data_IF_275559528133
#
_entry.id   IF_275559528133
#
_cell.length_a   1.000
_cell.length_b   1.000
_cell.length_c   1.000
_cell.angle_alpha   90.00
_cell.angle_beta   90.00
_cell.angle_gamma   90.00
#
_symmetry.space_group_name_H-M   'P 1'
#
loop_
_entity.id
_entity.type
_entity.pdbx_description
1 polymer ?
#
# COMPACT_ATOMS: atom_id res chain seq x y z
N UNK A 1 -17.52 -19.73 -1.73
CA UNK A 1 -16.64 -19.73 -2.52
C UNK A 1 -15.86 -18.93 -3.71
N UNK A 2 -17.39 -18.55 -3.96
CA UNK A 2 -17.27 -17.25 -5.12
C UNK A 2 -16.93 -16.10 -4.77
N UNK A 3 -17.64 -15.65 -3.78
CA UNK A 3 -17.19 -14.63 -2.84
C UNK A 3 -15.95 -13.85 -2.38
N UNK A 4 -15.14 -14.58 -2.48
CA UNK A 4 -13.84 -14.62 -2.10
C UNK A 4 -13.02 -14.82 -3.80
N UNK A 5 -13.02 -15.16 -4.28
CA UNK A 5 -12.43 -15.25 -5.83
C UNK A 5 -13.03 -13.90 -6.36
N UNK A 6 -14.26 -13.56 -6.22
CA UNK A 6 -14.91 -12.56 -7.09
C UNK A 6 -14.26 -11.29 -6.47
N UNK A 7 -14.15 -10.78 -5.25
CA UNK A 7 -13.30 -9.88 -4.44
C UNK A 7 -12.04 -9.94 -4.95
N UNK A 8 -11.09 -11.04 -5.07
CA UNK A 8 -9.73 -11.43 -5.44
C UNK A 8 -9.57 -10.58 -6.99
N UNK A 9 -10.29 -10.79 -8.02
CA UNK A 9 -10.60 -10.59 -9.23
C UNK A 9 -10.96 -9.30 -9.18
N UNK A 10 -12.03 -8.55 -8.53
CA UNK A 10 -12.09 -7.01 -8.92
C UNK A 10 -11.32 -6.18 -8.35
N UNK A 11 -10.48 -7.06 -7.28
CA UNK A 11 -9.33 -6.22 -6.54
C UNK A 11 -7.82 -5.76 -8.23
N UNK A 12 -7.97 -7.03 -8.73
CA UNK A 12 -6.76 -7.55 -9.59
C UNK A 12 -7.34 -6.24 -11.20
N UNK A 13 -8.56 -6.48 -11.19
CA UNK A 13 -9.43 -5.42 -12.65
C UNK A 13 -8.88 -4.20 -12.02
N UNK A 14 -8.91 -3.76 -10.71
CA UNK A 14 -8.85 -2.15 -10.63
C UNK A 14 -7.02 -1.72 -10.23
N UNK A 15 -5.70 -3.02 -11.13
CA UNK A 15 -4.59 -2.65 -10.68
C UNK A 15 -4.55 -1.38 -12.12
N UNK A 16 -5.30 -1.43 -12.73
CA UNK A 16 -4.90 -0.15 -13.80
C UNK A 16 -5.64 0.67 -13.82
N UNK A 17 -6.50 0.83 -12.68
CA UNK A 17 -6.86 2.01 -12.52
C UNK A 17 -5.80 3.41 -11.83
N UNK A 18 -5.88 4.64 -12.16
CA UNK A 18 -4.96 5.83 -11.48
C UNK A 18 -4.87 5.86 -9.85
N UNK A 19 -6.13 5.54 -9.44
CA UNK A 19 -6.17 5.27 -7.79
C UNK A 19 -5.50 4.54 -7.29
N UNK A 20 -5.32 3.08 -7.99
CA UNK A 20 -4.49 1.73 -7.44
C UNK A 20 -3.12 2.53 -7.55
N UNK A 21 -2.87 2.87 -7.94
CA UNK A 21 -1.21 3.90 -8.28
C UNK A 21 -0.59 4.28 -6.40
N UNK A 22 -1.72 4.99 -6.24
CA UNK A 22 -1.13 5.89 -5.16
C UNK A 22 -1.20 4.70 -3.51
N UNK A 23 -1.68 3.29 -3.72
CA UNK A 23 -0.84 2.51 -2.81
C UNK A 23 -0.14 1.72 -3.56
N UNK A 24 0.16 1.52 -4.96
CA UNK A 24 1.00 0.44 -5.01
C UNK A 24 2.45 0.72 -5.44
N UNK A 25 2.50 2.13 -6.31
CA UNK A 25 3.88 2.67 -6.25
C UNK A 25 4.45 2.93 -4.74
N UNK A 26 3.97 3.73 -3.87
CA UNK A 26 5.26 3.70 -2.69
C UNK A 26 5.19 1.95 -1.93
N UNK A 27 4.26 1.13 -1.87
CA UNK A 27 4.48 -0.02 -1.78
C UNK A 27 5.59 -0.62 -2.48
N UNK A 28 5.57 -0.22 -4.02
CA UNK A 28 6.78 -1.12 -4.64
C UNK A 28 7.87 -0.50 -4.11
N UNK A 29 8.48 1.01 -4.25
CA UNK A 29 9.66 1.87 -3.78
C UNK A 29 9.88 1.02 -2.20
N UNK A 30 9.26 0.85 -1.09
CA UNK A 30 9.38 0.06 0.37
C UNK A 30 9.91 -1.30 0.18
N UNK A 31 9.38 -2.14 -1.02
CA UNK A 31 9.70 -3.34 -1.66
C UNK A 31 11.16 -3.45 -1.92
N UNK A 32 11.14 -2.11 -2.72
CA UNK A 32 12.75 -2.11 -3.60
C UNK A 32 14.13 -1.78 -2.47
N UNK A 33 13.28 -0.66 -1.38
CA UNK A 33 14.16 0.10 -0.51
C UNK A 33 14.67 -1.57 0.67
N UNK A 34 13.47 -2.59 0.54
CA UNK A 34 13.65 -3.24 1.38
C UNK A 34 14.67 -4.65 1.22
N UNK A 35 15.21 -4.81 0.34
CA UNK A 35 16.24 -5.26 -0.27
C UNK A 35 15.98 -7.27 0.26
N UNK A 36 16.75 -7.11 1.41
CA UNK A 36 16.92 -9.17 1.70
C UNK A 36 15.11 -9.05 2.72
N UNK A 37 14.58 -7.80 3.12
CA UNK A 37 13.42 -8.29 4.08
C UNK A 37 12.00 -7.51 2.55
N UNK A 38 12.38 -7.77 1.73
CA UNK A 38 11.17 -7.70 0.81
C UNK A 38 9.66 -8.37 0.75
N UNK A 39 10.14 -9.73 0.90
CA UNK A 39 8.50 -10.32 1.30
C UNK A 39 7.74 -10.07 2.79
N UNK A 40 8.77 -9.63 3.74
CA UNK A 40 8.01 -9.30 5.24
C UNK A 40 7.30 -7.84 4.89
N UNK A 41 8.15 -7.29 4.19
CA UNK A 41 7.67 -5.72 3.96
C UNK A 41 6.61 -5.78 3.52
N UNK A 42 6.23 -6.50 2.02
CA UNK A 42 5.28 -6.89 1.49
C UNK A 42 3.81 -7.20 1.95
N UNK A 43 4.09 -8.13 2.95
CA UNK A 43 3.01 -9.20 3.97
C UNK A 43 2.40 -7.91 5.02
N UNK A 44 3.20 -7.10 5.51
CA UNK A 44 2.78 -6.03 6.70
C UNK A 44 2.34 -4.78 5.86
N UNK A 45 3.05 -4.37 4.61
CA UNK A 45 2.52 -3.46 4.34
C UNK A 45 1.06 -3.81 3.50
N UNK A 46 0.65 -4.95 3.13
CA UNK A 46 -0.78 -5.20 2.72
C UNK A 46 -2.05 -5.18 3.96
N UNK A 47 -1.58 -5.70 5.31
CA UNK A 47 -2.07 -6.10 6.44
C UNK A 47 -2.42 -5.10 6.73
N UNK A 48 -1.54 -4.11 6.65
CA UNK A 48 -1.21 -2.38 7.12
C UNK A 48 -2.65 -1.50 6.58
N UNK A 49 -2.45 -1.47 4.95
CA UNK A 49 -3.27 -1.53 3.65
C UNK A 49 -4.48 -1.36 4.21
N UNK A 50 -4.84 -2.79 4.33
CA UNK A 50 -6.12 -3.52 4.40
C UNK A 50 -6.86 -3.06 6.11
N UNK A 51 -5.98 -2.93 6.91
CA UNK A 51 -6.56 -2.76 8.30
C UNK A 51 -6.99 -1.50 8.29
N UNK A 52 -6.14 -0.58 8.02
CA UNK A 52 -6.27 1.34 8.04
C UNK A 52 -7.27 1.52 7.44
N UNK A 53 -7.37 0.96 6.13
CA UNK A 53 -8.60 0.90 4.86
C UNK A 53 -10.16 0.46 5.29
N UNK A 54 -9.95 -0.81 6.05
CA UNK A 54 -11.31 -1.13 6.72
C UNK A 54 -11.50 -0.47 8.00
N UNK A 55 -10.66 0.33 8.74
CA UNK A 55 -11.24 1.05 9.96
C UNK A 55 -11.57 2.11 9.90
N UNK A 56 -11.01 2.93 8.16
CA UNK A 56 -11.79 4.21 7.95
C UNK A 56 -13.18 4.06 7.80
N UNK A 57 -13.46 3.07 6.87
CA UNK A 57 -14.81 2.79 6.22
C UNK A 57 -15.74 2.09 7.32
N UNK A 58 -15.11 1.61 8.59
CA UNK A 58 -15.98 0.85 9.86
C UNK A 58 -16.38 2.19 10.36
N UNK A 59 -15.96 3.85 10.41
CA UNK A 59 -15.98 4.90 10.77
C UNK A 59 -15.34 4.97 12.78
N UNK A 60 -13.73 3.73 12.55
CA UNK A 60 -13.46 4.09 13.92
C UNK A 60 -12.16 4.76 13.94
N UNK A 61 -11.89 5.63 12.27
CA UNK A 61 -10.97 6.63 12.51
C UNK A 61 -11.27 7.60 11.21
N UNK A 62 -11.14 8.54 11.87
CA UNK A 62 -11.54 9.98 11.32
C UNK A 62 -10.42 11.06 11.11
N UNK A 63 -9.18 10.71 11.05
CA UNK A 63 -8.10 11.92 11.02
C UNK A 63 -8.51 12.59 9.74
N UNK A 64 -8.74 13.60 9.57
CA UNK A 64 -8.55 14.81 8.21
C UNK A 64 -6.97 14.60 7.90
N UNK A 65 -6.81 14.35 6.68
CA UNK A 65 -6.02 14.54 5.98
C UNK A 65 -5.60 16.32 5.42
N UNK A 66 -5.58 17.02 6.83
CA UNK A 66 -5.31 18.25 6.63
C UNK A 66 -4.22 18.77 7.62
N UNK A 67 -3.18 20.09 7.19
CA UNK A 67 -2.97 20.88 8.15
C UNK A 67 -1.68 19.71 8.43
N UNK A 68 -1.46 19.62 10.33
CA UNK A 68 0.02 19.18 10.57
C UNK A 68 0.00 17.59 10.71
N UNK A 69 -1.43 16.98 9.99
CA UNK A 69 -1.36 15.54 10.02
C UNK A 69 -0.87 14.85 8.91
N UNK A 70 -0.33 16.16 8.01
CA UNK A 70 -0.02 15.58 6.37
C UNK A 70 1.47 15.52 6.70
N UNK A 71 1.90 16.62 7.07
CA UNK A 71 3.23 16.81 7.79
C UNK A 71 3.87 15.43 8.45
N UNK A 72 3.06 15.49 9.71
CA UNK A 72 3.58 13.70 10.21
C UNK A 72 3.00 12.59 9.27
N UNK A 73 2.76 12.68 8.45
CA UNK A 73 2.50 11.73 7.61
C UNK A 73 3.83 11.35 6.69
N UNK A 74 4.00 12.73 5.93
CA UNK A 74 5.32 12.70 5.27
C UNK A 74 6.63 12.09 5.88
N UNK A 75 6.75 12.63 7.41
CA UNK A 75 7.98 12.29 8.00
C UNK A 75 7.78 10.71 8.59
N UNK A 76 6.69 10.47 8.78
CA UNK A 76 6.35 8.78 8.91
C UNK A 76 6.85 8.33 8.15
N UNK A 77 5.94 8.20 6.41
CA UNK A 77 7.13 7.96 5.43
C UNK A 77 8.19 7.54 4.95
N UNK A 78 9.07 9.29 5.15
CA UNK A 78 10.75 8.91 5.21
C UNK A 78 11.53 7.81 6.22
N UNK A 79 10.28 8.17 7.62
CA UNK A 79 10.95 7.19 8.57
C UNK A 79 10.85 5.41 8.23
N UNK A 80 9.48 5.44 7.26
CA UNK A 80 9.48 3.77 7.14
C UNK A 80 10.10 3.30 5.81
N UNK A 81 10.60 4.24 5.05
CA UNK A 81 11.64 3.94 4.06
C UNK A 81 13.07 3.60 4.59
N UNK A 82 13.52 4.89 5.27
CA UNK A 82 14.93 4.63 6.19
C UNK A 82 15.06 3.50 6.89
N UNK A 83 13.49 3.18 7.79
CA UNK A 83 13.61 1.86 8.71
C UNK A 83 13.34 0.72 7.68
N UNK A 84 13.11 0.63 6.33
CA UNK A 84 12.98 -0.46 5.37
C UNK A 84 14.46 -0.81 5.51
N UNK A 85 15.28 0.71 4.18
CA UNK A 85 16.52 0.39 3.69
C UNK A 85 17.63 -0.19 5.32
N UNK A 86 17.76 0.01 6.31
CA UNK A 86 18.44 -0.65 7.44
C UNK A 86 17.94 -1.37 7.89
N UNK A 87 16.61 -2.39 7.90
CA UNK A 87 16.51 -3.93 8.11
C UNK A 87 17.77 -4.48 7.51
N UNK A 88 18.03 -5.57 9.03
CA UNK A 88 19.40 -6.44 8.74
C UNK A 88 18.75 -8.03 7.76
N UNK A 89 17.30 -8.01 7.88
CA UNK A 89 16.85 -9.34 7.10
C UNK A 89 15.19 -9.86 7.14
N UNK A 90 14.72 -10.97 6.90
CA UNK A 90 13.01 -11.18 7.03
C UNK A 90 12.65 -11.00 8.68
N UNK A 91 13.20 -11.20 9.69
CA UNK A 91 12.62 -11.21 10.96
C UNK A 91 13.12 -10.23 12.13
N UNK A 92 13.41 -8.85 11.23
CA UNK A 92 13.73 -7.66 12.21
C UNK A 92 12.39 -6.90 11.94
N UNK A 93 12.27 -6.73 13.27
CA UNK A 93 11.26 -6.02 13.70
C UNK A 93 11.23 -4.09 12.85
N UNK A 94 12.13 -4.06 12.76
CA UNK A 94 12.39 -2.68 11.46
C UNK A 94 11.61 -3.00 9.99
N UNK A 95 11.99 -4.60 9.33
CA UNK A 95 11.04 -4.67 8.41
C UNK A 95 9.52 -4.58 8.37
N UNK A 96 8.99 -5.54 9.60
CA UNK A 96 7.93 -5.71 10.00
C UNK A 96 7.16 -4.38 10.33
N UNK A 97 7.95 -3.69 11.53
CA UNK A 97 7.17 -2.27 11.56
C UNK A 97 7.17 -1.18 10.07
N UNK A 98 8.21 -0.93 9.40
CA UNK A 98 8.04 -0.28 8.10
C UNK A 98 7.14 -1.06 7.35
N UNK A 99 6.68 -2.39 7.10
CA UNK A 99 5.71 -2.67 6.28
C UNK A 99 4.77 -2.15 6.71
N UNK A 100 3.92 -2.73 8.04
CA UNK A 100 2.76 -2.05 8.50
C UNK A 100 2.70 -0.58 8.37
N UNK A 101 3.40 0.31 9.20
CA UNK A 101 2.92 1.14 9.04
C UNK A 101 3.19 2.07 7.84
N UNK A 102 4.01 1.57 6.63
CA UNK A 102 3.78 2.01 5.31
C UNK A 102 2.86 1.76 4.92
N UNK A 103 2.55 0.26 5.15
CA UNK A 103 1.12 -0.15 4.31
C UNK A 103 -0.04 0.92 4.94
N UNK A 104 -0.26 0.89 6.48
CA UNK A 104 -1.13 1.65 7.13
C UNK A 104 -1.71 3.35 6.66
N UNK A 105 -0.58 4.15 6.23
CA UNK A 105 -0.01 5.25 5.63
C UNK A 105 -1.02 4.75 4.10
N UNK A 106 -0.36 4.07 3.65
CA UNK A 106 -1.21 3.85 2.11
C UNK A 106 -2.78 3.31 1.80
N UNK A 107 -3.13 2.22 3.11
CA UNK A 107 -4.35 2.52 3.29
C UNK A 107 -5.13 4.18 3.92
N UNK A 108 -4.87 4.77 4.86
CA UNK A 108 -5.10 5.96 4.57
C UNK A 108 -5.63 6.95 3.99
N UNK A 109 -4.60 7.42 3.29
CA UNK A 109 -4.35 8.09 2.10
C UNK A 109 -5.44 7.68 0.63
N UNK A 110 -5.51 6.10 0.50
CA UNK A 110 -5.93 5.57 -0.32
C UNK A 110 -7.31 6.05 -0.51
N UNK A 111 -7.81 6.58 -1.50
CA UNK A 111 -9.17 6.98 -2.14
C UNK A 111 -9.30 5.63 -3.24
N UNK A 112 -10.41 4.83 -2.44
CA UNK A 112 -10.65 3.47 -3.49
C UNK A 112 -11.55 4.00 -5.06
N UNK A 113 -11.15 3.80 -6.01
CA UNK A 113 -12.05 3.47 -6.72
C UNK A 113 -13.03 2.12 -6.84
N UNK A 114 -14.22 2.41 -6.19
CA UNK A 114 -15.13 1.93 -6.09
C UNK A 114 -15.53 0.74 -7.47
N UNK A 115 -15.64 -0.42 -7.05
CA UNK A 115 -16.35 -1.61 -7.97
C UNK A 115 -17.34 -2.11 -7.13
N UNK A 116 -18.28 -2.82 -7.68
CA UNK A 116 -19.64 -3.24 -6.71
C UNK A 116 -19.87 -3.58 -5.39
N UNK A 117 -18.49 -4.66 -5.83
CA UNK A 117 -18.05 -5.36 -4.40
C UNK A 117 -17.66 -4.69 -3.48
N UNK A 118 -16.10 -3.48 -3.75
CA UNK A 118 -15.20 -3.11 -2.92
C UNK A 118 -16.89 -2.21 -2.35
N UNK A 119 -18.10 -1.14 -2.66
CA UNK A 119 -18.44 -0.94 -2.86
C UNK A 119 -19.20 -1.27 -1.03
N UNK A 120 -19.97 -2.11 -1.47
CA UNK A 120 -20.76 -3.58 -0.43
C UNK A 120 -19.85 -3.78 0.86
N UNK A 121 -18.16 -4.33 0.54
CA UNK A 121 -17.48 -4.54 2.13
C UNK A 121 -17.51 -3.17 2.86
N UNK A 122 -17.47 -1.86 1.94
CA UNK A 122 -17.13 -0.61 2.52
C UNK A 122 -18.30 -0.02 3.15
N UNK A 123 -19.33 -0.19 2.55
CA UNK A 123 -21.15 0.02 3.32
C UNK A 123 -21.12 -0.82 4.71
N UNK A 124 -21.12 -2.75 4.72
CA UNK A 124 -21.22 -3.57 5.51
C UNK A 124 -20.14 -3.03 6.42
N UNK A 125 -18.70 -2.87 6.75
CA UNK A 125 -18.13 -2.30 7.32
C UNK A 125 -18.43 -2.11 9.05
N UNK A 126 -19.33 -1.33 9.02
CA UNK A 126 -19.58 -1.14 10.53
C UNK A 126 -20.77 -2.09 11.24
N UNK A 127 -21.00 -2.99 10.06
CA UNK A 127 -22.51 -3.74 10.85
C UNK A 127 -21.21 -5.17 11.15
N UNK A 128 -20.60 -5.25 9.53
CA UNK A 128 -20.73 -7.06 9.84
C UNK A 128 -19.22 -6.85 9.79
N UNK A 129 -18.16 -6.40 11.01
CA UNK A 129 -16.92 -6.17 11.20
C UNK A 129 -15.61 -7.25 11.02
N UNK A 130 -15.87 -8.23 11.40
CA UNK A 130 -14.97 -9.09 11.30
C UNK A 130 -14.62 -10.18 10.07
N UNK A 131 -15.96 -10.31 9.09
CA UNK A 131 -16.17 -10.91 7.93
C UNK A 131 -15.83 -9.36 6.98
N UNK A 132 -16.01 -8.51 6.94
CA UNK A 132 -15.56 -7.57 6.05
C UNK A 132 -14.32 -6.90 5.98
N UNK A 133 -13.54 -7.09 7.19
CA UNK A 133 -12.21 -7.27 7.62
C UNK A 133 -11.36 -8.46 6.54
N UNK A 134 -11.81 -9.52 6.23
CA UNK A 134 -11.17 -10.41 5.86
C UNK A 134 -11.23 -10.29 4.20
N UNK A 135 -12.63 -9.56 3.66
CA UNK A 135 -13.20 -8.83 2.71
C UNK A 135 -11.84 -8.33 2.12
N UNK A 136 -11.80 -7.44 2.71
CA UNK A 136 -10.65 -6.02 2.82
C UNK A 136 -9.20 -6.49 2.67
N UNK A 137 -9.16 -7.10 3.21
CA UNK A 137 -7.79 -8.18 2.81
C UNK A 137 -7.23 -8.49 1.45
N UNK A 138 -8.65 -9.35 1.40
CA UNK A 138 -8.35 -10.03 0.30
C UNK A 138 -8.28 -9.38 -0.94
N UNK A 139 -9.17 -8.23 -1.32
CA UNK A 139 -9.48 -7.45 -1.97
C UNK A 139 -8.40 -6.50 -2.43
N UNK A 140 -7.27 -5.93 -1.29
CA UNK A 140 -5.82 -5.86 -0.67
C UNK A 140 -5.02 -6.29 -1.54
N UNK A 141 -4.77 -8.07 -1.03
CA UNK A 141 -4.05 -8.94 -1.82
C UNK A 141 -4.36 -8.91 -3.28
N UNK A 142 -5.45 -8.88 -3.67
CA UNK A 142 -5.59 -8.52 -5.41
C UNK A 142 -4.94 -7.35 -5.98
N UNK A 143 -5.20 -6.48 -5.59
CA UNK A 143 -4.75 -4.86 -6.08
C UNK A 143 -3.10 -4.90 -5.56
N UNK A 144 -2.92 -5.30 -4.72
CA UNK A 144 -1.01 -5.51 -4.60
C UNK A 144 -0.66 -6.52 -4.97
N UNK A 145 -1.40 -7.52 -5.84
CA UNK A 145 -0.77 -8.46 -6.33
C UNK A 145 0.82 -8.22 -7.15
N UNK A 146 0.54 -7.49 -7.86
CA UNK A 146 1.95 -6.84 -8.61
C UNK A 146 3.48 -6.80 -7.55
N UNK A 147 3.03 -6.04 -6.45
CA UNK A 147 3.85 -5.89 -5.30
C UNK A 147 4.21 -7.39 -4.64
N UNK A 148 3.20 -8.00 -4.44
CA UNK A 148 3.46 -9.52 -4.23
C UNK A 148 4.32 -10.54 -5.18
N UNK A 149 4.05 -9.83 -6.23
CA UNK A 149 4.91 -11.03 -6.97
C UNK A 149 5.90 -10.36 -7.50
N UNK A 150 6.38 -9.26 -7.30
CA UNK A 150 7.61 -9.16 -7.27
C UNK A 150 8.35 -9.18 -5.77
N UNK A 151 7.82 -9.01 -4.56
CA UNK A 151 8.53 -9.70 -3.39
C UNK A 151 8.42 -11.19 -3.42
N UNK A 152 7.69 -11.80 -3.86
CA UNK A 152 7.75 -13.54 -3.84
C UNK A 152 9.07 -13.97 -5.19
N UNK A 153 8.92 -13.61 -6.43
CA UNK A 153 9.47 -13.60 -7.62
C UNK A 153 11.14 -13.86 -7.40
N UNK A 154 11.61 -13.52 -6.07
CA UNK A 154 12.93 -13.80 -5.58
C UNK A 154 13.33 -15.51 -5.22
N UNK A 155 12.52 -15.66 -4.84
CA UNK A 155 11.84 -17.66 -4.04
C UNK A 155 11.66 -18.71 -5.18
N UNK A 156 10.81 -18.02 -6.55
CA UNK A 156 10.50 -18.99 -7.81
C UNK A 156 11.89 -18.73 -8.31
N UNK A 157 12.90 -17.86 -8.70
CA UNK A 157 13.64 -17.42 -9.91
C UNK A 157 14.94 -16.80 -8.89
N UNK A 158 15.87 -17.35 -8.22
CA UNK A 158 16.72 -16.98 -7.51
C UNK A 158 17.78 -16.03 -8.43
N UNK A 159 17.61 -15.82 -9.55
CA UNK A 159 17.96 -14.82 -10.44
C UNK A 159 17.56 -13.10 -10.27
N UNK A 160 15.95 -13.66 -10.47
CA UNK A 160 15.61 -12.46 -9.99
C UNK A 160 15.76 -11.42 -8.78
N UNK A 161 16.37 -12.62 -7.91
CA UNK A 161 16.58 -12.41 -6.59
C UNK A 161 18.14 -11.50 -6.35
N UNK A 162 19.02 -11.92 -7.01
CA UNK A 162 20.31 -11.32 -7.32
C UNK A 162 20.21 -10.40 -8.04
N UNK A 163 19.59 -9.79 -9.24
CA UNK A 163 18.97 -8.61 -9.78
C UNK A 163 18.54 -7.65 -8.66
N UNK A 164 17.03 -7.46 -8.47
CA UNK A 164 16.54 -6.40 -7.28
C UNK A 164 17.51 -6.16 -6.19
N UNK A 165 18.50 -7.42 -5.93
CA UNK A 165 19.55 -6.97 -4.46
C UNK A 165 20.73 -6.05 -4.92
N UNK A 166 20.86 -5.61 -6.46
CA UNK A 166 21.48 -4.74 -6.52
C UNK A 166 21.23 -3.05 -6.17
N UNK A 167 22.35 -2.48 -5.71
CA UNK A 167 22.32 -1.18 -5.44
C UNK A 167 21.32 -0.26 -6.40
N UNK A 168 21.42 -0.06 -7.63
CA UNK A 168 20.57 1.03 -8.19
C UNK A 168 18.74 0.56 -8.33
N UNK A 169 18.59 -0.57 -7.72
CA UNK A 169 16.96 -0.37 -7.20
C UNK A 169 16.39 -0.66 -6.15
N UNK A 170 17.44 -0.44 -4.93
CA UNK A 170 17.13 0.17 -3.64
C UNK A 170 17.18 1.64 -3.84
N UNK A 171 18.29 2.34 -4.66
CA UNK A 171 18.26 3.44 -4.50
C UNK A 171 16.78 4.40 -5.29
N UNK A 172 16.84 3.56 -6.44
CA UNK A 172 15.19 3.81 -7.25
C UNK A 172 14.13 3.89 -6.52
N UNK A 173 13.94 2.68 -5.66
CA UNK A 173 13.21 2.81 -4.51
C UNK A 173 13.28 4.22 -3.55
N UNK A 174 14.45 3.88 -3.46
CA UNK A 174 14.31 4.99 -2.02
C UNK A 174 14.40 6.61 -2.95
N UNK A 175 14.64 7.09 -3.88
CA UNK A 175 14.73 7.88 -4.66
C UNK A 175 12.70 8.60 -4.87
N UNK A 176 11.73 7.28 -5.42
CA UNK A 176 10.25 7.07 -5.52
C UNK A 176 9.90 7.32 -3.84
N UNK A 177 10.49 6.85 -2.55
CA UNK A 177 9.74 7.16 -1.76
C UNK A 177 9.94 8.17 -0.94
N UNK A 178 11.43 9.08 -1.56
CA UNK A 178 11.43 10.72 -0.94
C UNK A 178 11.00 11.30 -1.35
N UNK A 179 10.22 11.28 -2.80
CA UNK A 179 9.75 11.99 -3.57
C UNK A 179 8.02 11.78 -3.19
N UNK A 180 7.79 10.55 -2.93
CA UNK A 180 6.97 10.80 -2.22
C UNK A 180 6.42 11.03 -0.54
N UNK A 181 7.24 10.69 0.09
CA UNK A 181 7.42 11.76 1.30
C UNK A 181 7.65 12.88 1.42
N UNK A 182 8.16 13.93 0.48
CA UNK A 182 7.88 15.20 0.04
C UNK A 182 7.04 15.28 -0.28
N UNK A 183 5.97 15.00 -0.99
CA UNK A 183 4.65 15.35 -1.97
C UNK A 183 3.53 15.39 -0.94
N UNK A 184 4.14 14.28 0.59
CA UNK A 184 2.80 14.05 1.74
C UNK A 184 3.40 15.45 2.19
N UNK A 185 4.73 15.83 2.87
CA UNK A 185 5.04 16.78 3.49
C UNK A 185 4.61 18.16 3.40
N UNK A 186 4.32 18.58 2.08
CA UNK A 186 4.25 19.62 1.11
C UNK A 186 2.67 19.92 1.18
N UNK A 187 1.92 19.00 1.49
CA UNK A 187 0.37 18.72 1.60
C UNK A 187 0.10 18.49 -0.07
N UNK A 188 0.63 18.62 -1.03
CA UNK A 188 0.43 18.24 -2.47
C UNK A 188 -0.15 17.43 -2.84
N UNK A 189 -0.10 15.98 -2.12
CA UNK A 189 -0.77 14.99 -2.38
C UNK A 189 -2.71 14.81 -2.53
N UNK A 190 -2.90 16.05 -1.92
CA UNK A 190 -4.64 15.77 -2.32
C UNK A 190 -5.13 16.48 -3.78
N UNK A 191 -4.07 17.37 -4.43
CA UNK A 191 -4.03 17.81 -5.82
C UNK A 191 -3.56 16.71 -6.42
N UNK A 192 -2.72 16.08 -6.43
CA UNK A 192 -2.40 14.55 -7.08
C UNK A 192 -3.23 13.67 -7.24
N UNK A 193 -3.75 13.73 -5.96
CA UNK A 193 -5.11 12.41 -6.17
C UNK A 193 -6.21 12.73 -6.48
N UNK A 194 -6.91 14.32 -6.54
CA UNK A 194 -7.51 15.21 -7.00
C UNK A 194 -7.65 14.40 -9.19
N UNK A 195 -6.05 15.01 -9.24
CA UNK A 195 -5.84 14.94 -10.87
C UNK A 195 -5.94 13.46 -11.49
N UNK A 196 -5.54 12.38 -10.46
CA UNK A 196 -5.11 11.44 -10.90
C UNK A 196 -7.20 11.04 -11.13
N UNK A 197 -7.90 10.82 -9.77
CA UNK A 197 -9.03 10.95 -10.10
C UNK A 197 -9.96 11.59 -11.08
N UNK A 198 -9.73 12.62 -11.14
CA UNK A 198 -10.41 13.56 -12.42
C UNK A 198 -10.00 12.89 -14.12
N UNK A 199 -8.94 12.21 -14.28
CA UNK A 199 -8.55 11.05 -15.26
C UNK A 199 -8.99 9.99 -15.39
N UNK A 200 -9.38 9.34 -14.06
CA UNK A 200 -9.90 7.95 -14.47
C UNK A 200 -11.62 8.21 -14.37
N UNK A 201 -11.89 9.43 -13.97
CA UNK A 201 -13.88 9.62 -14.17
C UNK A 201 -14.13 10.53 -15.63
N UNK A 202 -12.82 10.85 -16.12
CA UNK A 202 -13.49 11.73 -17.54
C UNK A 202 -13.63 10.93 -18.65
N UNK A 203 -14.08 9.51 -18.71
CA UNK A 203 -15.07 8.35 -19.53
C UNK A 203 -16.22 8.87 -19.62
#
# INVERSE_FOLDING_TARGET
MSTIFDTLTEGIGVITWACTLTALVPGLALVFVARRARLTVALYYTAGAAFLAWAQAAGHWWVSARGAAVVIAGVVAAGTYSAAWRAPGHSSPLATGSGLVGGALAGWLWRPCVGELLGDILNDASTAGPRTLGLMFIYMVGVLLPLLLIATAPYAVPAVGRLLDRLPFAIAGALVGAAYAVALAIGQYDDLIGELYRISSGN
#
